data_IF_358525824856
#
_entry.id   IF_358525824856
#
_cell.length_a   1.000
_cell.length_b   1.000
_cell.length_c   1.000
_cell.angle_alpha   90.00
_cell.angle_beta   90.00
_cell.angle_gamma   90.00
#
_symmetry.space_group_name_H-M   'P 1'
#
loop_
_entity.id
_entity.type
_entity.pdbx_description
1 polymer ?
#
# COMPACT_ATOMS: atom_id res chain seq x y z
N UNK A 1 -17.60 95.63 35.95
CA UNK A 1 -17.36 94.63 34.99
C UNK A 1 -16.78 93.99 34.64
N UNK A 2 -17.15 92.78 34.90
CA UNK A 2 -16.13 91.93 34.44
C UNK A 2 -15.79 91.23 33.63
N UNK A 3 -15.30 90.82 32.95
CA UNK A 3 -14.89 90.26 30.88
C UNK A 3 -14.52 88.46 31.76
N UNK A 4 -15.50 87.52 31.68
CA UNK A 4 -15.85 86.46 31.34
C UNK A 4 -14.72 86.07 30.16
N UNK A 5 -13.43 85.62 30.29
CA UNK A 5 -12.82 84.66 29.11
C UNK A 5 -13.27 82.98 29.44
N UNK A 6 -14.14 83.26 28.05
CA UNK A 6 -14.36 81.63 27.56
C UNK A 6 -12.91 80.90 27.33
N UNK A 7 -12.57 79.85 27.80
CA UNK A 7 -11.57 79.07 27.34
C UNK A 7 -12.41 77.91 26.89
N UNK A 8 -12.40 77.35 25.69
CA UNK A 8 -12.61 76.66 24.61
C UNK A 8 -11.44 75.20 24.69
N UNK A 9 -11.59 74.37 25.28
CA UNK A 9 -11.19 73.50 25.73
C UNK A 9 -11.18 72.08 24.59
N UNK A 10 -10.71 72.22 23.49
CA UNK A 10 -10.36 71.02 21.78
C UNK A 10 -10.18 69.75 22.68
N UNK A 11 -10.99 68.95 23.53
CA UNK A 11 -10.85 67.89 23.00
C UNK A 11 -10.13 67.11 21.51
N UNK A 12 -8.77 66.69 21.73
CA UNK A 12 -8.36 66.00 20.75
C UNK A 12 -8.99 64.82 20.71
N UNK A 13 -10.21 64.38 19.53
CA UNK A 13 -10.48 63.34 20.15
C UNK A 13 -8.80 61.89 19.38
N UNK A 14 -8.65 61.23 20.17
CA UNK A 14 -7.53 60.44 19.62
C UNK A 14 -8.57 59.57 18.57
N UNK A 15 -7.97 58.86 17.74
CA UNK A 15 -8.40 58.39 16.13
C UNK A 15 -8.22 56.74 17.15
N UNK A 16 -9.08 56.08 17.50
CA UNK A 16 -8.57 54.47 17.40
C UNK A 16 -8.15 53.67 16.38
N UNK A 17 -7.10 53.88 16.55
CA UNK A 17 -6.42 52.59 15.46
C UNK A 17 -7.27 51.18 15.37
N UNK A 18 -8.07 51.71 14.47
CA UNK A 18 -8.63 50.10 14.18
C UNK A 18 -7.46 48.93 14.01
N UNK A 19 -7.63 48.32 15.36
CA UNK A 19 -6.37 46.98 15.78
C UNK A 19 -7.12 45.69 14.71
N UNK A 20 -8.19 45.89 14.22
CA UNK A 20 -9.11 44.84 13.23
C UNK A 20 -7.69 44.03 12.29
N UNK A 21 -7.84 45.14 11.36
CA UNK A 21 -6.94 44.34 10.29
C UNK A 21 -5.42 43.92 10.71
N UNK A 22 -4.90 44.32 11.56
CA UNK A 22 -4.00 43.30 12.20
C UNK A 22 -3.64 42.52 12.87
N UNK A 23 -5.22 42.20 13.64
CA UNK A 23 -4.97 41.06 13.63
C UNK A 23 -6.11 39.66 12.89
N UNK A 24 -6.14 40.01 11.67
CA UNK A 24 -6.59 39.62 11.04
C UNK A 24 -5.65 39.00 9.77
N UNK A 25 -4.41 39.54 9.62
CA UNK A 25 -3.18 39.59 8.90
C UNK A 25 -2.44 38.57 9.79
N UNK A 26 -2.41 38.59 11.52
CA UNK A 26 -1.47 37.79 12.27
C UNK A 26 -2.24 36.50 12.17
N UNK A 27 -3.82 36.37 12.17
CA UNK A 27 -4.14 34.95 11.81
C UNK A 27 -4.10 34.17 10.79
N UNK A 28 -3.97 35.44 9.41
CA UNK A 28 -3.95 34.50 8.21
C UNK A 28 -2.38 34.20 8.44
N UNK A 29 -1.38 34.93 8.60
CA UNK A 29 -0.13 34.57 8.94
C UNK A 29 0.51 33.31 9.55
N UNK A 30 -0.48 33.01 10.72
CA UNK A 30 -0.56 31.75 11.56
C UNK A 30 -1.21 30.87 10.57
N UNK A 31 -2.18 31.24 10.19
CA UNK A 31 -2.68 29.57 9.28
C UNK A 31 -1.68 29.26 8.03
N UNK A 32 -1.24 30.24 7.54
CA UNK A 32 -0.24 30.42 6.63
C UNK A 32 1.04 29.38 7.02
N UNK A 33 1.58 30.04 8.18
CA UNK A 33 2.46 29.14 9.03
C UNK A 33 2.20 28.05 9.05
N UNK A 34 1.08 27.63 9.86
CA UNK A 34 0.73 26.03 10.32
C UNK A 34 0.46 25.62 9.50
N UNK A 35 -0.50 25.97 8.23
CA UNK A 35 -0.69 25.07 7.03
C UNK A 35 0.42 24.57 6.22
N UNK A 36 1.14 25.55 5.56
CA UNK A 36 2.61 25.51 5.04
C UNK A 36 3.81 24.42 5.90
N UNK A 37 3.70 24.81 7.30
CA UNK A 37 4.62 23.99 7.96
C UNK A 37 4.25 22.91 8.25
N UNK A 38 2.88 22.40 8.57
CA UNK A 38 2.59 21.29 8.62
C UNK A 38 2.49 20.60 6.83
N UNK A 39 1.97 21.23 5.51
CA UNK A 39 2.76 20.64 4.73
C UNK A 39 3.73 20.40 4.78
N UNK A 40 5.36 21.04 4.56
CA UNK A 40 6.07 21.02 4.39
C UNK A 40 7.26 20.04 5.23
N UNK A 41 6.47 19.48 6.82
CA UNK A 41 7.31 18.43 7.58
C UNK A 41 6.38 17.12 6.56
N UNK A 42 5.22 17.02 6.50
CA UNK A 42 4.42 16.13 6.20
C UNK A 42 5.27 15.19 4.68
N UNK A 43 5.95 16.61 3.40
CA UNK A 43 6.11 15.91 2.60
C UNK A 43 7.60 15.55 2.92
N UNK A 44 8.57 16.30 3.44
CA UNK A 44 9.92 15.76 4.05
C UNK A 44 9.72 14.70 4.61
N UNK A 45 8.83 13.84 5.40
CA UNK A 45 8.62 13.06 5.78
C UNK A 45 8.48 11.62 4.87
N UNK A 46 7.78 12.26 3.65
CA UNK A 46 7.31 11.43 2.73
C UNK A 46 8.40 11.01 1.81
N UNK A 47 9.57 12.04 1.54
CA UNK A 47 11.27 12.25 0.79
C UNK A 47 11.85 11.02 1.27
N UNK A 48 11.82 10.02 2.70
CA UNK A 48 12.69 9.39 3.43
C UNK A 48 12.00 8.33 2.66
N UNK A 49 11.39 7.70 1.97
CA UNK A 49 11.47 6.63 0.98
C UNK A 49 12.06 6.72 0.09
N UNK A 50 12.39 5.24 -0.18
CA UNK A 50 13.18 5.13 -1.17
C UNK A 50 13.01 5.53 -2.69
N UNK A 51 13.49 6.35 -3.40
CA UNK A 51 12.25 6.31 -4.41
C UNK A 51 13.12 5.65 -5.74
N UNK A 52 12.21 4.84 -6.21
CA UNK A 52 13.48 4.46 -7.95
C UNK A 52 12.57 4.61 -8.98
N UNK A 53 13.10 5.81 -9.66
CA UNK A 53 12.93 6.21 -11.18
C UNK A 53 12.26 4.59 -12.08
N UNK A 54 11.28 4.39 -12.38
CA UNK A 54 10.93 3.76 -14.00
C UNK A 54 10.70 4.62 -14.95
N UNK A 55 10.83 3.67 -16.43
CA UNK A 55 10.62 4.23 -17.52
C UNK A 55 9.28 4.04 -17.57
N UNK A 56 8.39 4.63 -17.69
CA UNK A 56 7.01 4.77 -17.71
C UNK A 56 6.79 4.42 -19.58
N UNK A 57 7.47 5.08 -20.33
CA UNK A 57 7.32 4.27 -22.19
C UNK A 57 7.51 3.20 -22.39
N UNK A 58 8.47 2.16 -21.22
CA UNK A 58 8.27 0.70 -21.25
C UNK A 58 7.48 -0.49 -20.81
N UNK A 59 6.67 0.52 -19.89
CA UNK A 59 5.45 -0.47 -19.26
C UNK A 59 4.68 -1.29 -19.96
N UNK A 60 4.63 -1.80 -21.03
CA UNK A 60 3.85 -2.42 -21.95
C UNK A 60 2.18 -2.19 -21.71
N UNK A 61 1.84 -1.25 -21.61
CA UNK A 61 0.55 -0.55 -21.65
C UNK A 61 -0.07 -0.64 -22.82
N UNK A 62 -0.77 -1.08 -23.04
CA UNK A 62 -1.79 -1.03 -24.42
C UNK A 62 -2.52 0.57 -24.40
N UNK A 63 -2.58 1.37 -25.68
CA UNK A 63 -3.09 2.60 -25.98
C UNK A 63 -4.55 2.59 -25.85
N UNK A 64 -5.25 2.03 -25.99
CA UNK A 64 -6.72 1.61 -25.81
C UNK A 64 -6.73 1.92 -24.02
N UNK A 65 -6.39 0.92 -23.36
CA UNK A 65 -6.63 0.62 -22.29
C UNK A 65 -6.02 1.65 -21.51
N UNK A 66 -4.88 2.27 -21.77
CA UNK A 66 -4.58 3.76 -21.07
C UNK A 66 -5.38 4.74 -21.09
N UNK A 67 -6.03 4.59 -22.37
CA UNK A 67 -6.93 6.10 -23.08
C UNK A 67 -8.33 5.72 -22.42
N UNK A 68 -8.93 4.59 -22.06
CA UNK A 68 -10.01 4.67 -21.72
C UNK A 68 -10.21 4.39 -20.46
N UNK A 69 -9.48 4.09 -19.52
CA UNK A 69 -9.85 3.86 -18.13
C UNK A 69 -8.89 5.21 -17.48
N UNK A 70 -8.83 6.06 -17.57
CA UNK A 70 -8.24 7.34 -17.32
C UNK A 70 -8.65 7.83 -15.30
N UNK A 71 -9.72 7.28 -15.10
CA UNK A 71 -10.07 7.44 -13.34
C UNK A 71 -10.01 6.00 -13.25
N UNK A 72 -9.50 5.48 -13.34
CA UNK A 72 -9.20 3.86 -12.94
C UNK A 72 -7.82 3.99 -12.75
N UNK A 73 -7.39 4.41 -11.54
CA UNK A 73 -5.19 3.93 -10.99
C UNK A 73 -5.06 2.54 -10.08
N UNK A 74 -4.06 2.31 -10.89
CA UNK A 74 -3.67 0.78 -10.46
C UNK A 74 -2.27 0.88 -10.07
N UNK A 75 -2.10 0.85 -8.53
CA UNK A 75 -0.75 0.44 -8.17
C UNK A 75 -0.32 -0.82 -8.00
N UNK A 76 0.99 -1.56 -8.64
CA UNK A 76 1.80 -2.78 -8.25
C UNK A 76 2.15 -2.66 -6.78
N UNK A 77 1.69 -3.58 -5.99
CA UNK A 77 1.93 -4.27 -4.70
C UNK A 77 2.77 -4.79 -4.52
N UNK A 78 4.21 -4.96 -3.98
CA UNK A 78 5.27 -6.22 -4.50
C UNK A 78 5.77 -6.51 -2.78
N UNK A 79 5.67 -7.56 -2.26
CA UNK A 79 6.15 -8.10 -1.06
C UNK A 79 7.29 -9.23 -1.26
N UNK A 80 8.42 -8.42 -1.38
CA UNK A 80 9.72 -9.19 -1.87
C UNK A 80 10.50 -10.18 -0.44
N UNK A 81 10.83 -11.05 -1.09
CA UNK A 81 11.98 -11.73 -0.17
C UNK A 81 13.79 -11.67 -1.06
N UNK A 82 14.14 -10.42 -0.51
CA UNK A 82 15.28 -9.90 -0.86
C UNK A 82 16.19 -9.91 0.47
N UNK A 83 17.64 -10.57 0.09
CA UNK A 83 18.84 -9.99 0.89
C UNK A 83 19.69 -8.98 0.38
N UNK A 84 19.98 -8.07 1.51
CA UNK A 84 20.99 -7.06 0.66
C UNK A 84 20.20 -5.98 -0.26
N UNK A 85 21.40 -5.61 -1.55
CA UNK A 85 20.93 -4.22 -2.67
C UNK A 85 20.27 -5.72 -3.83
N UNK A 86 20.60 -7.18 -3.84
CA UNK A 86 19.71 -7.39 -5.16
C UNK A 86 18.16 -7.70 -5.52
N UNK A 87 17.82 -7.19 -6.15
CA UNK A 87 16.12 -8.02 -6.79
C UNK A 87 15.35 -9.22 -6.21
N UNK A 88 15.30 -9.13 -5.00
CA UNK A 88 14.43 -10.43 -4.37
C UNK A 88 13.07 -11.01 -5.47
N UNK A 89 12.74 -12.34 -5.08
CA UNK A 89 11.36 -12.60 -5.98
C UNK A 89 10.09 -11.91 -5.18
N UNK A 90 9.24 -11.53 -5.91
CA UNK A 90 7.74 -10.84 -5.62
C UNK A 90 7.30 -12.34 -5.23
N UNK A 91 7.52 -12.39 -3.63
CA UNK A 91 6.60 -13.63 -3.39
C UNK A 91 5.08 -12.96 -2.83
N UNK A 92 4.59 -11.77 -2.92
CA UNK A 92 3.55 -11.07 -3.23
C UNK A 92 2.97 -10.05 -4.23
N UNK A 93 2.43 -10.39 -5.24
CA UNK A 93 2.28 -9.18 -6.16
C UNK A 93 0.84 -8.93 -6.45
N UNK A 94 0.46 -7.79 -5.73
CA UNK A 94 -0.85 -7.16 -5.80
C UNK A 94 -1.07 -6.14 -6.74
N UNK A 95 -2.24 -5.93 -7.10
CA UNK A 95 -2.82 -4.46 -7.53
C UNK A 95 -3.60 -4.08 -6.90
N UNK A 96 -3.55 -2.54 -6.19
CA UNK A 96 -4.47 -1.66 -5.62
C UNK A 96 -5.14 -1.18 -6.89
N UNK A 97 -6.06 -1.11 -6.24
CA UNK A 97 -7.33 -0.01 -7.80
C UNK A 97 -8.05 0.62 -6.94
N UNK A 98 -7.83 1.92 -7.41
CA UNK A 98 -8.46 3.04 -6.47
C UNK A 98 -9.62 3.39 -8.24
N UNK A 99 -11.43 3.16 -8.12
CA UNK A 99 -11.96 3.39 -8.97
C UNK A 99 -12.99 4.45 -8.73
N UNK A 100 -12.42 5.80 -9.24
CA UNK A 100 -12.97 6.68 -9.26
C UNK A 100 -14.57 6.84 -9.58
N UNK A 101 -14.79 6.18 -10.03
CA UNK A 101 -16.29 6.09 -10.92
C UNK A 101 -17.15 5.63 -10.51
N UNK A 102 -16.65 4.29 -9.28
CA UNK A 102 -17.85 3.65 -8.65
C UNK A 102 -17.67 3.73 -7.48
N UNK A 103 -15.91 4.88 -7.20
CA UNK A 103 -16.07 4.97 -5.60
C UNK A 103 -15.59 3.55 -4.98
N UNK A 104 -14.70 2.91 -5.73
CA UNK A 104 -14.36 1.61 -4.79
C UNK A 104 -12.68 1.24 -4.90
N UNK A 105 -12.07 0.84 -4.03
CA UNK A 105 -10.98 0.43 -3.61
C UNK A 105 -11.05 -0.88 -3.76
N UNK A 106 -10.20 -1.49 -4.70
CA UNK A 106 -9.90 -3.08 -4.91
C UNK A 106 -8.29 -3.57 -4.68
N UNK A 107 -8.26 -4.72 -3.97
CA UNK A 107 -6.86 -5.03 -4.03
C UNK A 107 -7.11 -6.31 -4.92
N UNK A 108 -6.41 -6.67 -5.87
CA UNK A 108 -6.21 -7.97 -6.90
C UNK A 108 -4.47 -8.50 -6.26
N UNK A 109 -5.04 -9.58 -5.90
CA UNK A 109 -3.73 -10.70 -5.92
C UNK A 109 -3.55 -11.32 -7.34
N UNK A 110 -2.18 -11.53 -7.80
CA UNK A 110 -1.58 -12.02 -9.08
C UNK A 110 -0.76 -13.54 -8.31
N UNK A 111 -1.36 -14.74 -8.56
CA UNK A 111 -0.43 -15.92 -8.71
C UNK A 111 0.99 -15.78 -8.60
N UNK A 112 1.75 -15.53 -8.04
CA UNK A 112 3.66 -15.62 -7.93
C UNK A 112 3.93 -16.64 -9.16
N UNK A 113 3.23 -18.22 -8.96
CA UNK A 113 3.61 -18.93 -9.89
C UNK A 113 3.20 -19.00 -11.18
N UNK A 114 2.26 -18.02 -11.47
CA UNK A 114 1.59 -18.38 -12.91
C UNK A 114 2.81 -18.01 -14.14
N UNK A 115 2.66 -18.80 -15.10
CA UNK A 115 3.65 -19.33 -16.10
C UNK A 115 3.71 -18.16 -17.17
N UNK A 116 4.04 -17.23 -17.20
CA UNK A 116 4.05 -16.04 -18.16
C UNK A 116 4.89 -15.63 -18.98
N UNK A 117 5.21 -15.00 -19.91
CA UNK A 117 6.48 -14.52 -21.12
C UNK A 117 6.91 -13.19 -20.29
N UNK A 118 8.04 -13.13 -20.01
CA UNK A 118 8.86 -12.38 -19.14
C UNK A 118 9.97 -11.71 -20.29
N UNK A 119 9.79 -10.58 -20.80
CA UNK A 119 10.73 -9.81 -21.66
C UNK A 119 12.42 -10.43 -21.62
N UNK A 120 12.43 -10.71 -22.51
CA UNK A 120 14.23 -11.19 -22.35
C UNK A 120 14.44 -12.31 -21.72
N UNK A 121 12.99 -12.75 -21.52
CA UNK A 121 14.01 -14.25 -20.33
C UNK A 121 12.97 -15.16 -20.62
N UNK A 122 11.98 -15.32 -21.41
CA UNK A 122 10.88 -16.23 -22.24
C UNK A 122 9.89 -16.39 -21.45
N UNK A 123 9.62 -17.60 -21.13
CA UNK A 123 8.26 -18.22 -20.14
C UNK A 123 8.47 -18.67 -18.41
N UNK A 124 8.35 -18.31 -17.74
CA UNK A 124 8.76 -18.25 -16.43
C UNK A 124 7.65 -18.16 -15.30
N UNK A 125 7.53 -18.12 -14.13
CA UNK A 125 7.23 -18.09 -13.63
C UNK A 125 6.91 -15.90 -12.59
N UNK A 126 5.59 -15.70 -12.72
CA UNK A 126 5.58 -13.87 -12.86
C UNK A 126 6.61 -13.83 -11.41
N UNK A 127 6.52 -14.42 -10.40
CA UNK A 127 7.58 -13.66 -9.53
C UNK A 127 9.17 -13.14 -10.31
N UNK A 128 9.47 -13.94 -10.90
CA UNK A 128 10.76 -13.80 -11.22
C UNK A 128 11.08 -12.84 -11.89
N UNK A 129 9.57 -12.00 -12.57
CA UNK A 129 10.33 -11.26 -13.76
C UNK A 129 10.46 -10.00 -12.20
N UNK A 130 10.30 -9.67 -11.52
CA UNK A 130 10.79 -8.76 -10.16
C UNK A 130 12.44 -8.75 -10.47
N UNK A 131 12.67 -10.25 -9.61
CA UNK A 131 13.97 -10.77 -9.56
C UNK A 131 15.09 -10.72 -10.50
N UNK A 132 14.95 -11.08 -12.10
CA UNK A 132 15.09 -10.61 -13.12
C UNK A 132 15.56 -8.83 -13.37
N UNK A 133 14.43 -7.66 -13.49
CA UNK A 133 14.58 -6.51 -13.97
C UNK A 133 13.73 -5.61 -12.84
N UNK A 134 13.81 -5.80 -11.76
CA UNK A 134 13.24 -4.84 -10.09
C UNK A 134 11.56 -4.57 -11.05
N UNK A 135 10.84 -3.74 -10.28
CA UNK A 135 9.70 -3.40 -10.50
C UNK A 135 9.17 -3.04 -12.17
N UNK A 136 10.33 -1.98 -12.69
CA UNK A 136 9.63 -2.36 -14.32
C UNK A 136 9.27 -3.36 -14.93
N UNK A 137 10.39 -3.84 -14.90
CA UNK A 137 10.56 -5.62 -16.00
C UNK A 137 8.70 -6.38 -15.49
N UNK A 138 8.74 -6.37 -14.08
CA UNK A 138 7.66 -6.83 -13.37
C UNK A 138 6.57 -6.12 -13.65
N UNK A 139 6.42 -5.02 -13.58
CA UNK A 139 4.87 -3.98 -14.03
C UNK A 139 4.87 -4.23 -15.43
N UNK A 140 6.05 -4.37 -16.14
CA UNK A 140 5.50 -4.57 -17.98
C UNK A 140 5.16 -5.93 -17.81
N UNK A 141 5.75 -6.91 -17.50
CA UNK A 141 4.69 -8.34 -17.47
C UNK A 141 3.77 -8.57 -17.02
N UNK A 142 2.87 -7.44 -16.31
CA UNK A 142 1.88 -8.01 -15.61
C UNK A 142 0.76 -7.29 -16.58
N UNK A 143 1.31 -6.25 -17.01
CA UNK A 143 0.69 -4.77 -18.10
C UNK A 143 0.28 -5.93 -19.08
N UNK A 144 1.22 -6.73 -19.71
CA UNK A 144 1.32 -7.23 -21.23
C UNK A 144 0.39 -8.43 -20.93
N UNK A 145 0.61 -9.64 -19.98
CA UNK A 145 -0.05 -10.85 -19.69
C UNK A 145 -1.53 -10.20 -19.27
N UNK A 146 -1.85 -9.13 -18.54
CA UNK A 146 -3.38 -9.59 -18.39
C UNK A 146 -4.12 -8.03 -18.79
N UNK A 147 -3.35 -7.32 -19.78
CA UNK A 147 -3.80 -6.03 -20.52
C UNK A 147 -4.25 -4.57 -19.40
N UNK A 148 -3.64 -4.76 -18.32
CA UNK A 148 -3.79 -3.64 -17.45
C UNK A 148 -2.94 -2.50 -17.56
N UNK A 149 -3.13 -1.25 -16.86
CA UNK A 149 -2.29 0.08 -17.35
C UNK A 149 -1.80 0.99 -16.13
N UNK A 150 -1.16 -0.30 -15.36
CA UNK A 150 -0.77 -0.10 -14.01
C UNK A 150 0.76 0.74 -14.60
N UNK A 151 1.34 1.91 -13.81
CA UNK A 151 2.36 2.71 -14.22
C UNK A 151 3.27 3.04 -12.37
N UNK A 152 2.10 3.25 -11.55
CA UNK A 152 3.07 3.44 -10.27
C UNK A 152 3.22 2.25 -9.42
N UNK A 153 4.45 1.99 -8.31
CA UNK A 153 4.46 0.98 -7.92
C UNK A 153 4.47 0.65 -6.44
N UNK A 154 4.60 0.50 -5.22
CA UNK A 154 5.25 0.02 -3.87
C UNK A 154 5.78 -1.23 -4.02
N UNK A 155 7.28 -0.88 -2.99
CA UNK A 155 7.71 -2.59 -2.79
C UNK A 155 8.24 -2.43 -1.49
N UNK A 156 7.83 -3.40 -0.15
CA UNK A 156 8.22 -3.81 1.03
C UNK A 156 8.99 -5.20 0.87
N UNK A 157 10.13 -4.98 1.71
CA UNK A 157 10.65 -6.29 2.15
C UNK A 157 9.53 -6.86 3.18
N UNK A 158 9.59 -8.34 3.05
CA UNK A 158 9.05 -8.91 3.81
C UNK A 158 9.74 -8.63 5.33
N UNK A 159 11.15 -8.67 5.70
CA UNK A 159 11.99 -8.43 7.03
C UNK A 159 11.50 -7.25 7.12
N UNK A 160 10.81 -6.59 6.78
CA UNK A 160 10.85 -5.19 7.29
C UNK A 160 8.72 -5.30 7.73
N UNK A 161 7.82 -6.32 7.11
CA UNK A 161 7.07 -6.56 7.64
C UNK A 161 6.71 -6.21 9.28
N UNK A 162 6.82 -7.21 10.00
CA UNK A 162 7.09 -7.35 11.50
C UNK A 162 7.52 -5.91 11.94
N UNK A 163 8.15 -5.39 11.81
CA UNK A 163 8.59 -3.78 11.96
C UNK A 163 7.10 -2.96 11.92
N UNK A 164 6.66 -2.84 10.63
CA UNK A 164 5.69 -2.30 10.55
C UNK A 164 4.33 -2.26 11.20
N UNK A 165 3.97 -3.50 11.22
CA UNK A 165 2.92 -4.02 12.14
C UNK A 165 2.90 -3.89 14.30
N UNK A 166 4.34 -4.20 14.17
CA UNK A 166 4.41 -3.61 15.77
C UNK A 166 4.26 -2.15 15.98
N UNK A 167 4.83 -1.43 14.77
CA UNK A 167 4.52 0.09 14.53
C UNK A 167 3.44 0.79 15.35
N UNK A 168 2.27 0.00 14.33
CA UNK A 168 1.23 -0.01 14.15
C UNK A 168 0.18 -0.38 16.11
N UNK A 169 0.89 -1.22 16.40
CA UNK A 169 0.62 -1.91 17.88
C UNK A 169 -0.12 -3.28 17.48
N UNK A 170 -0.05 -3.82 16.25
CA UNK A 170 -0.24 -5.55 15.98
C UNK A 170 -1.87 -4.72 15.11
N UNK A 171 -2.68 -6.54 14.75
CA UNK A 171 -3.84 -6.88 14.13
C UNK A 171 -4.16 -7.53 14.38
N UNK A 172 -5.82 -7.59 14.38
CA UNK A 172 -6.25 -8.47 14.45
C UNK A 172 -6.93 -9.41 13.43
N UNK A 173 -6.35 -10.84 13.67
CA UNK A 173 -6.61 -11.90 12.85
C UNK A 173 -7.35 -13.10 13.54
N UNK A 174 -8.26 -13.43 12.84
CA UNK A 174 -9.04 -14.91 12.72
C UNK A 174 -8.56 -15.81 12.31
N UNK A 175 -7.80 -17.12 14.12
CA UNK A 175 -6.78 -18.01 13.39
C UNK A 175 -7.84 -19.30 13.33
N UNK A 176 -7.88 -20.27 12.03
CA UNK A 176 -8.73 -21.57 12.68
C UNK A 176 -7.64 -22.93 13.22
N UNK A 177 -8.26 -23.65 13.39
CA UNK A 177 -7.66 -24.86 14.10
C UNK A 177 -6.90 -25.42 13.03
N UNK A 178 -6.50 -25.46 12.07
CA UNK A 178 -5.65 -26.20 10.57
C UNK A 178 -4.24 -25.21 11.21
N UNK A 179 -4.94 -23.99 11.47
CA UNK A 179 -3.28 -22.71 10.81
C UNK A 179 -2.71 -23.07 11.99
N UNK A 180 -3.20 -22.82 13.48
CA UNK A 180 -2.30 -22.85 14.97
C UNK A 180 -1.18 -24.08 14.98
N UNK A 181 -0.76 -24.93 14.43
CA UNK A 181 0.41 -25.86 14.23
C UNK A 181 1.02 -24.87 13.45
N UNK A 182 0.54 -24.89 12.76
CA UNK A 182 1.71 -24.27 11.64
C UNK A 182 2.10 -22.87 11.93
N UNK A 183 1.75 -21.84 11.88
CA UNK A 183 1.63 -20.58 12.58
C UNK A 183 2.93 -20.41 13.73
N UNK A 184 2.33 -21.22 14.71
CA UNK A 184 3.35 -21.85 16.04
C UNK A 184 4.90 -22.41 15.73
N UNK A 185 4.89 -23.53 14.74
CA UNK A 185 6.59 -24.07 13.95
C UNK A 185 7.15 -22.42 13.57
N UNK A 186 6.35 -21.44 12.11
CA UNK A 186 7.08 -20.28 12.36
C UNK A 186 7.31 -19.52 13.08
N UNK A 187 6.64 -19.26 14.12
CA UNK A 187 6.63 -18.63 15.31
C UNK A 187 8.06 -19.00 15.96
N UNK A 188 8.32 -20.16 16.18
CA UNK A 188 9.13 -21.06 16.80
C UNK A 188 10.68 -20.81 15.74
N UNK A 189 10.56 -20.97 14.35
CA UNK A 189 11.68 -20.67 13.53
C UNK A 189 12.28 -19.73 13.15
N UNK A 190 11.40 -18.50 14.19
CA UNK A 190 11.60 -17.14 13.57
C UNK A 190 12.23 -16.69 14.39
N UNK A 191 11.86 -17.20 16.01
CA UNK A 191 12.28 -16.88 17.43
C UNK A 191 13.98 -17.22 17.35
N UNK A 192 14.30 -18.41 16.85
CA UNK A 192 15.62 -19.12 17.00
C UNK A 192 16.55 -18.17 15.66
N UNK A 193 15.68 -17.67 14.56
CA UNK A 193 16.93 -16.75 13.81
C UNK A 193 16.99 -15.66 14.33
N UNK A 194 16.14 -14.85 14.86
CA UNK A 194 16.20 -13.84 15.61
C UNK A 194 16.29 -13.19 16.93
N UNK A 195 16.46 -14.64 17.19
CA UNK A 195 16.92 -14.59 19.08
C UNK A 195 15.69 -13.64 20.01
N UNK A 196 14.32 -13.74 19.57
CA UNK A 196 13.41 -13.03 20.07
C UNK A 196 12.82 -14.33 20.97
N UNK A 197 11.48 -14.36 21.88
CA UNK A 197 10.64 -15.29 22.19
C UNK A 197 9.61 -14.55 22.39
N UNK A 198 8.72 -14.63 20.97
CA UNK A 198 7.55 -14.57 21.10
C UNK A 198 6.70 -15.75 21.36
N UNK A 199 5.23 -15.19 21.99
CA UNK A 199 4.58 -16.20 22.78
C UNK A 199 4.21 -16.99 21.67
N UNK A 200 3.78 -18.24 21.46
CA UNK A 200 2.89 -18.86 20.79
C UNK A 200 1.29 -18.92 20.75
N UNK A 201 0.42 -19.01 19.83
CA UNK A 201 -0.59 -18.55 19.46
C UNK A 201 -1.43 -20.02 20.33
N UNK A 202 -2.03 -19.84 21.04
CA UNK A 202 -2.49 -21.05 21.79
C UNK A 202 -4.38 -21.11 21.90
N UNK A 203 -4.87 -20.41 20.76
CA UNK A 203 -6.63 -20.24 20.78
C UNK A 203 -6.77 -20.17 19.34
N UNK A 204 -8.04 -20.84 18.87
CA UNK A 204 -8.88 -20.05 17.55
C UNK A 204 -9.32 -19.02 18.35
N UNK A 205 -9.98 -18.43 16.64
CA UNK A 205 -10.67 -16.95 17.00
C UNK A 205 -10.05 -15.90 16.75
N UNK A 206 -10.46 -15.01 16.84
CA UNK A 206 -9.48 -13.37 16.65
C UNK A 206 -8.64 -13.60 17.52
N UNK A 207 -7.53 -13.16 17.11
CA UNK A 207 -6.02 -13.15 17.81
C UNK A 207 -5.19 -11.77 17.70
N UNK A 208 -5.16 -10.73 18.78
CA UNK A 208 -4.40 -10.05 18.12
C UNK A 208 -2.54 -10.37 17.97
N UNK A 209 -2.36 -10.17 16.79
CA UNK A 209 -0.80 -10.88 16.32
C UNK A 209 -0.08 -9.74 16.32
N UNK A 210 1.12 -9.65 17.01
CA UNK A 210 2.55 -8.69 16.76
C UNK A 210 2.64 -9.03 15.45
N UNK A 211 4.47 -7.96 15.19
CA UNK A 211 4.50 -8.13 13.73
C UNK A 211 5.39 -9.56 13.56
N UNK A 212 5.57 -10.38 14.49
CA UNK A 212 6.54 -11.65 14.59
C UNK A 212 4.98 -12.95 13.83
N UNK A 213 4.28 -12.71 14.89
CA UNK A 213 3.05 -13.68 14.68
C UNK A 213 2.49 -13.29 13.38
N UNK A 214 1.84 -12.38 13.07
CA UNK A 214 1.79 -12.03 11.72
C UNK A 214 2.26 -12.26 10.65
N UNK A 215 3.42 -12.13 10.50
CA UNK A 215 4.35 -12.35 9.70
C UNK A 215 4.62 -14.25 9.28
N UNK A 216 4.67 -14.97 10.33
CA UNK A 216 4.16 -16.61 10.83
C UNK A 216 2.95 -16.68 10.43
N UNK A 217 2.20 -16.01 10.55
CA UNK A 217 0.79 -16.28 9.56
C UNK A 217 0.53 -15.82 8.13
N UNK A 218 1.42 -15.11 7.48
CA UNK A 218 1.77 -15.28 5.93
C UNK A 218 2.37 -16.03 5.70
N UNK A 219 3.01 -16.85 6.72
CA UNK A 219 4.12 -18.10 5.64
C UNK A 219 3.75 -19.60 5.46
N UNK A 220 2.37 -19.45 6.15
CA UNK A 220 1.75 -20.90 6.45
C UNK A 220 1.04 -21.21 4.94
N UNK A 221 1.61 -22.70 4.82
CA UNK A 221 1.77 -23.15 3.02
C UNK A 221 0.98 -24.39 3.27
N UNK A 222 1.04 -25.30 4.35
CA UNK A 222 0.53 -26.46 4.03
C UNK A 222 -0.68 -27.05 4.82
N UNK A 223 -1.50 -25.52 4.68
CA UNK A 223 -2.85 -26.00 5.09
C UNK A 223 -3.93 -26.41 4.04
N UNK A 224 -4.80 -26.86 3.96
CA UNK A 224 -5.78 -26.84 2.89
C UNK A 224 -6.27 -25.50 2.31
N UNK A 225 -5.80 -25.64 0.51
CA UNK A 225 -5.88 -24.58 -0.16
C UNK A 225 -4.14 -24.60 -0.80
N UNK A 226 -3.53 -24.76 0.12
CA UNK A 226 -1.85 -24.32 -0.49
C UNK A 226 -0.99 -22.97 -0.56
N UNK A 227 -1.02 -22.72 -1.31
CA UNK A 227 -0.37 -21.23 -2.30
C UNK A 227 -1.76 -20.12 -1.92
N UNK A 228 -3.09 -20.96 -2.47
CA UNK A 228 -4.14 -20.02 -2.61
C UNK A 228 -4.44 -19.53 -1.21
N UNK A 229 -4.37 -20.30 -0.32
CA UNK A 229 -4.81 -20.03 1.15
C UNK A 229 -3.59 -18.86 1.27
N UNK A 230 -2.53 -19.16 1.37
CA UNK A 230 -1.12 -18.32 1.66
C UNK A 230 -1.29 -16.89 0.79
N UNK A 231 -2.04 -16.60 -0.40
CA UNK A 231 -2.36 -15.35 -1.19
C UNK A 231 -3.59 -14.65 -0.57
N UNK A 232 -4.50 -15.18 -0.04
CA UNK A 232 -5.70 -14.72 0.54
C UNK A 232 -5.03 -14.01 2.13
N UNK A 233 -4.06 -14.96 3.04
CA UNK A 233 -3.48 -14.41 3.71
C UNK A 233 -2.89 -13.38 4.56
N UNK A 234 -2.03 -12.94 2.96
CA UNK A 234 -1.32 -11.79 2.71
C UNK A 234 -2.36 -10.56 2.18
N UNK A 235 -3.19 -10.50 1.56
CA UNK A 235 -4.51 -9.89 1.57
C UNK A 235 -5.00 -9.23 2.72
N UNK A 236 -5.46 -10.39 3.28
CA UNK A 236 -6.15 -9.98 4.97
C UNK A 236 -5.01 -9.46 5.77
N UNK A 237 -3.71 -9.38 5.72
CA UNK A 237 -3.09 -8.48 6.62
C UNK A 237 -2.75 -7.58 5.90
N UNK A 238 -2.88 -7.21 4.67
CA UNK A 238 -2.62 -5.65 4.10
C UNK A 238 -3.71 -5.23 4.36
N UNK A 239 -4.84 -6.14 4.46
CA UNK A 239 -6.49 -5.36 5.28
C UNK A 239 -6.38 -4.88 6.18
N UNK A 240 -6.12 -5.76 7.24
CA UNK A 240 -5.56 -5.32 9.00
C UNK A 240 -5.09 -4.11 8.94
N UNK A 241 -3.72 -4.17 8.29
CA UNK A 241 -2.83 -3.28 8.04
C UNK A 241 -3.74 -1.60 7.82
N UNK A 242 -4.19 -1.61 6.64
CA UNK A 242 -4.99 -0.98 6.12
C UNK A 242 -5.64 -0.13 7.24
N UNK A 243 -7.26 -0.95 7.95
CA UNK A 243 -7.98 -0.59 8.71
C UNK A 243 -7.08 -0.35 10.04
N UNK A 244 -6.07 -0.53 10.99
CA UNK A 244 -5.36 -0.22 11.93
C UNK A 244 -4.97 1.32 11.64
N UNK A 245 -4.34 1.38 10.11
CA UNK A 245 -3.65 3.08 9.97
C UNK A 245 -5.25 4.22 9.68
N UNK A 246 -6.10 3.56 9.63
CA UNK A 246 -7.42 4.60 9.93
C UNK A 246 -8.32 4.72 11.29
N UNK A 247 -7.63 3.43 12.03
CA UNK A 247 -8.05 3.66 13.46
C UNK A 247 -6.62 4.26 14.67
N UNK A 248 -5.90 4.53 13.79
CA UNK A 248 -4.92 5.29 14.27
C UNK A 248 -5.11 6.95 14.91
N UNK A 249 -4.23 7.53 15.87
CA UNK A 249 -4.80 8.77 16.73
C UNK A 249 -4.03 9.64 15.47
N UNK A 250 -4.69 10.99 15.21
CA UNK A 250 -3.46 11.97 14.35
C UNK A 250 -2.38 12.05 15.09
N UNK A 251 -2.08 11.98 16.23
CA UNK A 251 -0.97 12.48 17.01
C UNK A 251 0.14 11.23 16.55
N UNK A 252 -0.27 9.68 16.46
CA UNK A 252 0.68 8.78 15.84
C UNK A 252 1.13 8.68 14.58
N UNK A 253 0.72 9.45 13.97
CA UNK A 253 0.92 9.45 12.42
C UNK A 253 1.95 9.74 11.95
N UNK A 254 2.50 11.03 12.50
CA UNK A 254 4.05 11.43 12.56
C UNK A 254 5.40 10.31 12.89
N UNK A 255 5.22 9.80 13.59
CA UNK A 255 5.66 8.65 14.77
C UNK A 255 5.53 7.17 13.50
N UNK A 256 4.44 7.04 13.37
CA UNK A 256 4.44 5.69 12.17
C UNK A 256 5.04 6.15 11.08
N UNK A 257 5.15 7.16 10.39
CA UNK A 257 5.47 7.43 8.81
C UNK A 257 6.85 7.74 9.14
N UNK A 258 7.51 8.40 10.17
CA UNK A 258 8.94 8.47 10.49
C UNK A 258 9.69 7.20 10.03
N UNK A 259 8.88 6.07 10.73
CA UNK A 259 9.31 4.55 10.32
C UNK A 259 9.30 3.98 9.83
N UNK A 260 8.15 3.69 8.89
CA UNK A 260 7.76 2.95 8.22
C UNK A 260 8.16 3.23 7.08
N UNK A 261 7.98 4.24 6.16
CA UNK A 261 8.64 5.01 4.92
C UNK A 261 10.11 4.81 4.71
N UNK A 262 10.94 4.74 5.14
CA UNK A 262 11.93 3.89 5.07
C UNK A 262 12.05 2.79 4.90
N UNK A 263 11.12 1.60 4.82
CA UNK A 263 11.39 0.41 4.68
C UNK A 263 10.88 0.13 3.78
N UNK A 264 9.79 1.44 2.55
CA UNK A 264 9.19 1.07 1.34
C UNK A 264 9.91 2.04 -0.13
N UNK A 265 9.91 1.47 -0.93
CA UNK A 265 10.58 1.76 -2.72
C UNK A 265 9.07 2.16 -3.11
N UNK A 266 9.43 3.15 -3.95
CA UNK A 266 8.29 3.75 -4.95
C UNK A 266 8.85 4.37 -6.11
N UNK A 267 8.28 4.51 -7.29
CA UNK A 267 8.62 5.55 -8.00
C UNK A 267 7.42 6.98 -7.49
N UNK A 268 6.22 6.67 -6.73
CA UNK A 268 5.54 7.98 -6.33
C UNK A 268 6.34 9.04 -5.73
N UNK A 269 6.22 10.63 -5.71
CA UNK A 269 6.18 11.39 -4.86
C UNK A 269 5.94 11.74 -3.85
N UNK A 270 6.23 12.76 -3.44
CA UNK A 270 4.98 12.41 -1.82
C UNK A 270 3.60 13.26 -2.19
N UNK A 271 3.87 14.28 -3.27
CA UNK A 271 2.14 15.00 -3.26
C UNK A 271 1.77 14.37 -4.48
N UNK A 272 2.12 13.11 -4.59
CA UNK A 272 1.16 12.06 -5.18
C UNK A 272 0.72 11.05 -3.79
N UNK A 273 1.55 10.59 -3.15
CA UNK A 273 0.73 9.80 -1.83
C UNK A 273 -0.19 10.62 -0.89
N UNK A 274 -0.03 11.69 -0.87
CA UNK A 274 -0.49 12.89 -0.08
C UNK A 274 -1.74 12.48 -0.65
N UNK A 275 -1.93 13.07 -2.40
CA UNK A 275 -3.38 13.28 -2.77
C UNK A 275 -4.17 11.41 -2.52
N UNK A 276 -3.27 10.91 -2.81
CA UNK A 276 -3.83 8.96 -3.26
C UNK A 276 -4.29 8.87 -1.79
N UNK A 277 -3.52 9.16 -0.72
CA UNK A 277 -4.32 9.10 0.55
C UNK A 277 -5.48 9.41 1.10
N UNK A 278 -5.36 11.22 1.12
CA UNK A 278 -7.00 11.26 1.01
C UNK A 278 -7.90 11.58 0.07
N UNK A 279 -7.42 10.45 -0.80
CA UNK A 279 -8.60 10.32 -1.95
C UNK A 279 -9.03 8.89 -1.28
N UNK A 280 -8.09 8.01 -0.96
CA UNK A 280 -8.64 6.60 -0.43
C UNK A 280 -9.43 6.84 0.27
N UNK A 281 -9.15 7.77 1.63
CA UNK A 281 -10.09 7.99 3.00
C UNK A 281 -11.54 8.38 2.51
N UNK A 282 -11.84 9.22 1.57
CA UNK A 282 -13.07 9.84 1.00
C UNK A 282 -13.42 9.03 0.10
N UNK A 283 -12.90 7.64 -0.54
CA UNK A 283 -14.17 6.85 -1.45
C UNK A 283 -14.03 5.89 -0.87
N UNK A 284 -13.73 4.52 -0.11
CA UNK A 284 -14.27 3.69 0.33
C UNK A 284 -13.82 3.49 1.97
N UNK A 285 -14.56 2.74 2.58
CA UNK A 285 -14.20 2.07 3.78
C UNK A 285 -14.16 0.85 3.54
N UNK A 286 -14.08 0.43 2.75
CA UNK A 286 -13.78 -1.17 2.80
C UNK A 286 -12.89 -1.67 1.61
N UNK A 287 -12.23 -2.69 0.91
CA UNK A 287 -11.29 -3.06 -0.33
C UNK A 287 -12.01 -3.94 -0.90
N UNK A 288 -12.71 -4.25 -1.63
CA UNK A 288 -12.64 -5.53 -2.31
C UNK A 288 -11.68 -6.15 -3.03
N UNK A 289 -11.90 -7.70 -3.04
CA UNK A 289 -10.99 -8.87 -2.86
C UNK A 289 -10.85 -9.34 -3.94
N UNK A 290 -9.95 -9.56 -5.22
CA UNK A 290 -10.24 -10.80 -5.33
C UNK A 290 -8.71 -11.53 -5.81
N UNK A 291 -8.67 -12.85 -7.09
CA UNK A 291 -7.82 -12.85 -6.76
C UNK A 291 -7.21 -14.07 -8.52
N UNK A 292 -6.29 -13.73 -9.04
CA UNK A 292 -6.05 -14.41 -10.81
C UNK A 292 -4.53 -14.99 -10.93
N UNK A 293 -4.94 -15.86 -11.70
CA UNK A 293 -6.30 -16.18 -12.65
C UNK A 293 -7.10 -17.11 -11.16
N UNK A 294 -8.41 -17.68 -11.67
CA UNK A 294 -9.27 -18.33 -11.52
C UNK A 294 -8.68 -19.58 -11.16
N UNK A 295 -9.14 -20.36 -10.03
CA UNK A 295 -9.09 -21.85 -10.03
C UNK A 295 -9.94 -22.70 -11.00
N UNK A 296 -10.64 -22.21 -11.58
CA UNK A 296 -11.93 -22.72 -12.79
C UNK A 296 -10.60 -22.71 -14.29
N UNK A 297 -9.66 -21.55 -14.43
CA UNK A 297 -8.95 -21.07 -15.28
C UNK A 297 -7.13 -21.36 -15.30
N UNK A 298 -6.71 -22.54 -14.11
CA UNK A 298 -5.86 -22.65 -13.87
C UNK A 298 -5.67 -23.77 -13.68
N UNK A 299 -4.21 -24.67 -13.82
CA UNK A 299 -4.27 -25.92 -13.74
C UNK A 299 -2.48 -25.80 -13.21
N UNK A 300 -2.16 -26.56 -12.19
CA UNK A 300 -0.66 -26.76 -11.51
C UNK A 300 0.36 -27.94 -12.58
N UNK A 301 1.12 -27.50 -12.68
CA UNK A 301 1.86 -28.06 -14.13
C UNK A 301 3.68 -27.93 -13.62
N UNK A 302 3.86 -29.48 -13.53
CA UNK A 302 5.63 -29.81 -13.35
C UNK A 302 6.71 -29.68 -14.60
N UNK A 303 7.13 -28.74 -15.08
CA UNK A 303 8.28 -28.50 -16.12
C UNK A 303 9.17 -28.35 -15.99
N UNK A 304 10.13 -29.15 -16.01
CA UNK A 304 11.59 -29.71 -16.07
C UNK A 304 11.92 -29.83 -14.13
N UNK A 305 10.73 -30.38 -13.95
CA UNK A 305 10.42 -30.61 -12.14
C UNK A 305 10.79 -29.21 -11.61
N UNK A 306 10.34 -28.30 -11.98
CA UNK A 306 9.99 -26.82 -11.13
C UNK A 306 8.39 -26.64 -11.31
N UNK A 307 7.60 -26.36 -10.45
CA UNK A 307 6.09 -25.95 -10.22
C UNK A 307 6.05 -24.62 -10.83
N UNK A 308 4.79 -24.56 -11.80
CA UNK A 308 4.09 -23.88 -12.44
C UNK A 308 3.01 -23.73 -12.62
N UNK A 309 1.93 -22.55 -12.07
CA UNK A 309 0.67 -22.45 -12.57
C UNK A 309 0.20 -21.94 -13.91
N UNK A 310 -0.34 -22.98 -14.81
CA UNK A 310 -0.53 -22.44 -15.83
C UNK A 310 -2.27 -22.37 -16.06
N UNK A 311 -2.30 -21.46 -16.95
CA UNK A 311 -3.89 -20.64 -16.64
C UNK A 311 -4.40 -20.14 -18.45
N UNK A 312 -5.37 -20.21 -18.43
CA UNK A 312 -6.08 -19.74 -19.59
C UNK A 312 -5.17 -18.01 -19.55
N UNK A 313 -5.37 -17.79 -20.65
CA UNK A 313 -3.95 -16.33 -21.00
C UNK A 313 -5.78 -15.40 -21.47
N UNK A 314 -6.05 -16.08 -22.51
CA UNK A 314 -7.04 -14.99 -22.36
C UNK A 314 -8.94 -15.09 -21.63
N UNK A 315 -8.94 -15.86 -21.24
CA UNK A 315 -10.32 -15.67 -20.02
C UNK A 315 -9.82 -15.06 -18.93
N UNK A 316 -8.72 -15.46 -18.35
CA UNK A 316 -7.98 -14.63 -17.44
C UNK A 316 -8.13 -13.15 -17.66
N UNK A 317 -7.37 -12.52 -18.49
CA UNK A 317 -7.49 -11.59 -18.85
C UNK A 317 -8.34 -10.53 -19.17
N UNK A 318 -9.05 -11.09 -19.64
CA UNK A 318 -11.14 -10.61 -19.61
C UNK A 318 -11.75 -10.38 -18.18
N UNK A 319 -11.53 -12.02 -17.50
CA UNK A 319 -11.92 -11.17 -16.21
C UNK A 319 -11.07 -10.45 -15.30
N UNK A 320 -9.75 -10.61 -15.24
CA UNK A 320 -9.35 -9.29 -14.60
C UNK A 320 -9.70 -8.08 -14.98
N UNK A 321 -9.92 -7.92 -16.48
CA UNK A 321 -10.62 -6.58 -17.02
C UNK A 321 -11.88 -6.00 -16.48
N UNK A 322 -12.55 -7.24 -16.63
CA UNK A 322 -14.10 -6.67 -15.88
C UNK A 322 -14.30 -6.91 -14.98
N UNK A 323 -13.30 -7.10 -14.11
CA UNK A 323 -13.54 -6.79 -12.31
C UNK A 323 -12.67 -5.79 -12.15
N UNK A 324 -11.25 -5.11 -12.63
CA UNK A 324 -10.68 -4.25 -12.63
C UNK A 324 -11.50 -2.68 -12.87
N UNK A 325 -11.89 -2.38 -14.64
CA UNK A 325 -12.18 -1.87 -15.33
C UNK A 325 -13.74 -1.83 -15.28
N UNK A 326 -14.78 -2.18 -15.34
CA UNK A 326 -16.14 -2.39 -15.33
C UNK A 326 -16.53 -3.27 -14.25
N UNK A 327 -16.24 -3.25 -12.89
CA UNK A 327 -17.18 -3.58 -11.46
C UNK A 327 -18.06 -4.97 -12.28
N UNK A 328 -17.43 -5.83 -12.56
CA UNK A 328 -17.80 -7.14 -13.16
C UNK A 328 -17.60 -8.54 -12.59
N UNK A 329 -17.96 -9.07 -11.37
CA UNK A 329 -18.16 -10.04 -10.68
C UNK A 329 -18.12 -11.80 -11.67
#
# INVERSE_FOLDING_TARGET
MEKRVDRNKRKKRRKKKKLWPIVLISMIGLFIVTVGGGYFYVTNMLNKMERVDINEGNLGIDDEVGSKYKNIQNIALFGIDAVGNEYGRSDSTMVLTIDRDNKKIKLTSLMRDSYVDINGHGKDKLNHAYAFGGPELAIKTINETFGLNIKDFATVNFSSLPKIIDILGGIDIDIDSEEINYINDYIYDMNKINKTNVQNITKTGVQHLNGTQAMAYCRIRYTSGGDYKRTERHREVLEKIFEEIQTLSPSKYPTMLNEVLPMVKTDLNANDILSLGTEMLKISKSIEQERFPKDSESSETMINSVYYLKFNEDNTKKQIQDWIFRDLK
#
